data_IF_366389091959
#
_entry.id   IF_366389091959
#
_cell.length_a   1.000
_cell.length_b   1.000
_cell.length_c   1.000
_cell.angle_alpha   90.00
_cell.angle_beta   90.00
_cell.angle_gamma   90.00
#
_symmetry.space_group_name_H-M   'P 1'
#
loop_
_entity.id
_entity.type
_entity.pdbx_description
1 polymer ?
#
# COMPACT_ATOMS: atom_id res chain seq x y z
N UNK A 1 16.38 9.99 2.74
CA UNK A 1 17.46 8.66 3.38
C UNK A 1 18.11 10.41 3.70
N UNK A 2 18.62 11.40 3.63
CA UNK A 2 18.80 12.36 4.41
C UNK A 2 18.64 12.34 5.85
N UNK A 3 17.12 12.77 6.04
CA UNK A 3 16.46 12.65 7.23
C UNK A 3 16.73 11.64 8.02
N UNK A 4 16.23 10.45 7.19
CA UNK A 4 16.60 8.91 8.24
C UNK A 4 18.18 9.23 8.87
N UNK A 5 19.37 9.61 7.86
CA UNK A 5 20.65 9.50 8.56
C UNK A 5 20.98 10.44 9.57
N UNK A 6 20.13 11.76 9.58
CA UNK A 6 20.33 12.63 10.74
C UNK A 6 19.36 12.30 12.12
N UNK A 7 18.13 11.61 11.69
CA UNK A 7 17.42 11.41 12.91
C UNK A 7 18.59 10.18 13.73
N UNK A 8 18.92 9.17 13.09
CA UNK A 8 20.22 7.89 13.35
C UNK A 8 21.55 8.47 13.89
N UNK A 9 21.67 9.75 13.88
CA UNK A 9 23.12 10.31 13.65
C UNK A 9 24.25 9.32 12.76
N UNK A 10 23.97 9.47 12.13
CA UNK A 10 25.05 8.57 11.55
C UNK A 10 25.54 9.13 10.02
N UNK A 11 26.55 9.09 9.93
CA UNK A 11 27.21 9.97 8.67
C UNK A 11 26.67 9.16 7.20
N UNK A 12 26.84 7.63 7.32
CA UNK A 12 26.19 7.17 6.23
C UNK A 12 25.20 6.14 6.97
N UNK A 13 24.22 5.79 6.20
CA UNK A 13 23.04 4.56 6.21
C UNK A 13 23.76 3.41 5.59
N UNK A 14 23.54 2.01 6.35
CA UNK A 14 23.69 1.10 5.73
C UNK A 14 22.24 0.42 5.15
N UNK A 15 22.59 -0.36 4.03
CA UNK A 15 21.11 -1.10 3.65
C UNK A 15 20.40 -1.57 4.73
N UNK A 16 20.32 -2.36 5.67
CA UNK A 16 20.26 -2.54 6.94
C UNK A 16 19.67 -1.70 8.21
N UNK A 17 20.37 -0.29 7.76
CA UNK A 17 19.28 0.74 8.41
C UNK A 17 18.37 1.05 8.82
N UNK A 18 17.64 0.41 6.90
CA UNK A 18 16.75 1.10 6.58
C UNK A 18 15.34 0.26 7.11
N UNK A 19 15.75 -0.97 7.85
CA UNK A 19 14.86 -1.67 8.82
C UNK A 19 14.77 -0.74 10.31
N UNK A 20 15.39 0.08 10.38
CA UNK A 20 15.34 0.31 12.21
C UNK A 20 14.49 1.85 12.53
N UNK A 21 13.32 1.53 12.92
CA UNK A 21 12.37 2.44 12.97
C UNK A 21 13.02 4.09 13.20
N UNK A 22 12.73 4.88 13.01
CA UNK A 22 12.67 6.44 12.95
C UNK A 22 12.16 7.12 14.22
N UNK A 23 11.31 6.40 14.26
CA UNK A 23 10.02 6.64 15.44
C UNK A 23 9.81 5.23 16.45
N UNK A 24 10.55 5.75 17.53
CA UNK A 24 10.65 5.00 18.73
C UNK A 24 9.40 4.53 18.67
N UNK A 25 8.68 3.10 18.99
CA UNK A 25 7.44 2.44 18.94
C UNK A 25 6.49 3.55 19.73
N UNK A 26 5.24 4.27 19.46
CA UNK A 26 4.23 5.04 20.35
C UNK A 26 3.87 3.23 20.55
N UNK A 27 4.06 2.49 21.54
CA UNK A 27 3.04 1.49 22.09
C UNK A 27 2.14 2.11 22.89
N UNK A 28 1.68 2.17 21.68
CA UNK A 28 -0.38 2.31 21.61
C UNK A 28 -1.33 1.33 21.30
N UNK A 29 -1.36 0.28 22.72
CA UNK A 29 -1.84 -0.85 22.27
C UNK A 29 -3.34 -0.93 21.56
N UNK A 30 -3.69 -1.04 20.84
CA UNK A 30 -5.12 -1.24 19.66
C UNK A 30 -5.58 -2.05 19.99
N UNK A 31 -6.89 -2.43 20.58
CA UNK A 31 -7.93 -3.75 20.48
C UNK A 31 -8.42 -4.32 19.50
N UNK A 32 -8.68 -5.17 19.11
CA UNK A 32 -9.57 -6.05 17.76
C UNK A 32 -11.16 -4.55 17.91
N UNK A 33 -11.54 -4.45 19.15
CA UNK A 33 -12.76 -3.18 19.45
C UNK A 33 -12.76 -2.02 18.70
N UNK A 34 -11.30 -1.67 19.40
CA UNK A 34 -11.08 -0.03 18.66
C UNK A 34 -10.78 -0.04 17.56
N UNK A 35 -10.04 -0.90 16.96
CA UNK A 35 -9.56 -0.91 15.55
C UNK A 35 -11.24 -1.13 15.08
N UNK A 36 -11.94 -1.86 14.95
CA UNK A 36 -13.47 -1.64 14.25
C UNK A 36 -14.12 -0.15 14.00
N UNK A 37 -13.95 0.24 15.45
CA UNK A 37 -14.43 1.32 15.46
C UNK A 37 -13.59 2.61 14.69
N UNK A 38 -12.58 2.52 14.82
CA UNK A 38 -11.76 3.29 14.25
C UNK A 38 -12.04 3.09 12.81
N UNK A 39 -11.73 2.08 12.09
CA UNK A 39 -11.79 1.15 10.53
C UNK A 39 -13.10 2.10 10.29
N UNK A 40 -14.24 1.94 10.94
CA UNK A 40 -15.72 2.22 10.63
C UNK A 40 -15.45 3.18 10.67
N UNK A 41 -15.25 4.16 11.37
CA UNK A 41 -15.12 6.06 11.55
C UNK A 41 -14.40 6.41 10.24
N UNK A 42 -13.46 6.09 9.80
CA UNK A 42 -12.29 6.15 8.53
C UNK A 42 -13.35 6.49 7.28
N UNK A 43 -13.87 5.46 7.64
CA UNK A 43 -15.26 5.15 6.04
C UNK A 43 -16.27 5.66 5.92
N UNK A 44 -17.05 6.53 6.65
CA UNK A 44 -18.17 7.33 7.12
C UNK A 44 -18.32 8.10 5.88
N UNK A 45 -17.80 8.32 5.11
CA UNK A 45 -17.34 9.25 3.71
C UNK A 45 -18.04 8.56 2.62
N UNK A 46 -17.75 7.48 2.90
CA UNK A 46 -18.83 6.67 1.84
C UNK A 46 -20.28 6.11 1.74
N UNK A 47 -20.81 6.88 2.66
CA UNK A 47 -22.12 6.71 2.92
C UNK A 47 -22.62 5.22 4.02
N UNK A 48 -23.99 5.85 4.39
CA UNK A 48 -24.70 5.14 4.77
C UNK A 48 -25.07 2.79 4.28
N UNK A 49 -24.95 3.38 3.30
CA UNK A 49 -25.43 1.84 2.49
C UNK A 49 -23.93 1.09 2.36
N UNK A 50 -22.86 1.78 1.91
CA UNK A 50 -21.35 1.33 2.64
C UNK A 50 -21.36 1.10 3.87
N UNK A 51 -20.91 1.61 4.57
CA UNK A 51 -20.82 1.56 6.27
C UNK A 51 -21.91 0.44 6.59
N UNK A 52 -23.04 0.54 6.61
CA UNK A 52 -23.56 -0.71 7.42
C UNK A 52 -23.37 -2.26 6.55
N UNK A 53 -22.92 -2.40 5.49
CA UNK A 53 -21.94 -3.57 4.95
C UNK A 53 -20.66 -3.92 5.55
N UNK A 54 -20.01 -2.97 5.59
CA UNK A 54 -18.55 -2.73 6.18
C UNK A 54 -18.57 -3.46 7.91
N UNK A 55 -19.70 -2.44 8.11
CA UNK A 55 -19.90 -2.94 9.88
C UNK A 55 -20.62 -4.18 9.95
N UNK A 56 -21.35 -4.74 9.48
CA UNK A 56 -21.48 -5.91 9.25
C UNK A 56 -20.57 -7.19 8.70
N UNK A 57 -19.66 -6.81 8.05
CA UNK A 57 -18.44 -7.94 7.89
C UNK A 57 -17.65 -7.48 9.10
N UNK A 58 -17.06 -6.56 10.00
CA UNK A 58 -16.73 -6.34 10.88
C UNK A 58 -17.20 -6.93 12.34
N UNK A 59 -18.58 -6.88 12.43
CA UNK A 59 -19.36 -7.89 13.38
C UNK A 59 -20.03 -9.01 13.08
N UNK A 60 -20.05 -10.08 11.82
CA UNK A 60 -20.20 -11.10 11.27
C UNK A 60 -18.53 -11.92 11.30
N UNK A 61 -19.03 -13.08 10.80
CA UNK A 61 -17.97 -14.23 10.59
C UNK A 61 -17.22 -13.96 9.17
N UNK A 62 -16.86 -12.22 9.22
CA UNK A 62 -16.06 -12.71 7.73
C UNK A 62 -14.64 -12.46 7.79
N UNK A 63 -14.53 -12.22 9.26
CA UNK A 63 -13.23 -12.29 9.38
C UNK A 63 -12.64 -13.39 10.52
N UNK A 64 -11.56 -13.99 10.18
CA UNK A 64 -10.57 -15.21 11.30
C UNK A 64 -9.18 -14.23 11.73
N UNK A 65 -9.72 -13.88 12.97
CA UNK A 65 -9.15 -12.84 13.67
C UNK A 65 -7.61 -12.63 14.14
N UNK A 66 -7.70 -13.62 15.14
CA UNK A 66 -6.37 -14.04 15.79
C UNK A 66 -5.55 -14.85 15.51
N UNK A 67 -4.25 -15.38 15.46
CA UNK A 67 -3.09 -16.59 15.35
C UNK A 67 -3.65 -17.62 16.25
N UNK A 68 -3.48 -19.19 15.51
CA UNK A 68 -4.05 -20.28 16.39
C UNK A 68 -2.46 -21.35 15.53
N UNK A 69 -2.78 -22.26 16.09
CA UNK A 69 -1.64 -23.41 15.47
C UNK A 69 -2.28 -24.00 14.41
N UNK A 70 -0.97 -23.77 13.02
CA UNK A 70 -1.66 -24.20 11.94
C UNK A 70 -1.72 -23.39 11.27
N UNK A 71 -2.50 -21.93 11.32
CA UNK A 71 -3.41 -21.07 10.82
C UNK A 71 -1.64 -20.24 10.05
N UNK A 72 -2.00 -20.16 8.72
CA UNK A 72 -0.66 -19.51 8.36
C UNK A 72 -0.75 -17.54 8.58
N UNK A 73 0.46 -17.25 8.19
CA UNK A 73 0.93 -16.08 8.89
C UNK A 73 0.65 -15.07 7.87
N UNK A 74 0.56 -14.04 8.40
CA UNK A 74 0.54 -13.09 7.38
C UNK A 74 -1.41 -12.71 7.69
N UNK A 75 -1.88 -11.55 6.62
CA UNK A 75 -3.25 -11.21 6.38
C UNK A 75 -3.46 -11.44 4.81
N UNK A 76 -4.76 -11.84 4.93
CA UNK A 76 -5.16 -11.54 3.35
C UNK A 76 -7.28 -11.58 3.07
N UNK A 77 -7.75 -10.99 1.96
CA UNK A 77 -9.12 -10.84 2.05
C UNK A 77 -9.68 -11.95 0.68
N UNK A 78 -10.09 -12.89 0.66
CA UNK A 78 -10.69 -13.67 -0.46
C UNK A 78 -12.29 -13.42 -0.64
N UNK A 79 -12.58 -12.66 -1.87
CA UNK A 79 -14.31 -12.12 -2.27
C UNK A 79 -14.89 -13.82 -2.68
N UNK A 80 -15.75 -14.25 -2.06
CA UNK A 80 -16.70 -14.65 -2.59
C UNK A 80 -18.12 -14.68 -2.53
N UNK A 81 -18.68 -15.45 -3.48
CA UNK A 81 -20.76 -15.24 -3.76
C UNK A 81 -21.34 -14.94 -2.58
N UNK A 82 -20.99 -15.57 -1.47
CA UNK A 82 -21.71 -15.48 0.01
C UNK A 82 -21.34 -14.11 0.75
N UNK A 83 -20.27 -13.66 1.09
CA UNK A 83 -19.32 -12.66 1.26
C UNK A 83 -18.21 -12.74 1.07
N UNK A 84 -17.50 -11.93 1.62
CA UNK A 84 -15.88 -12.22 1.35
C UNK A 84 -15.41 -12.43 2.99
N UNK A 85 -14.49 -13.31 2.61
CA UNK A 85 -13.92 -13.87 4.04
C UNK A 85 -11.87 -13.61 4.31
N UNK A 86 -11.77 -12.38 5.49
CA UNK A 86 -10.71 -12.05 5.52
C UNK A 86 -9.99 -12.84 6.52
N UNK A 87 -8.61 -13.28 6.25
CA UNK A 87 -7.93 -14.07 7.59
C UNK A 87 -6.94 -13.13 7.65
N UNK A 88 -6.59 -12.75 9.36
CA UNK A 88 -6.02 -12.07 10.28
C UNK A 88 -5.12 -12.92 11.31
N UNK A 89 -3.79 -12.21 11.83
CA UNK A 89 -3.55 -12.79 12.91
C UNK A 89 -3.38 -10.94 13.72
N UNK A 90 -4.09 -10.67 14.10
CA UNK A 90 -4.60 -9.05 14.76
C UNK A 90 -3.79 -9.70 16.40
N UNK A 91 -2.75 -8.93 16.56
CA UNK A 91 -1.60 -8.44 17.77
C UNK A 91 -2.16 -7.09 18.59
N UNK A 92 -3.13 -6.87 18.50
CA UNK A 92 -3.30 -5.47 19.15
C UNK A 92 -2.01 -4.20 19.38
N UNK A 93 -2.05 -3.92 17.59
CA UNK A 93 -1.16 -2.73 17.58
C UNK A 93 -1.38 -1.92 16.50
N UNK A 94 -1.43 -0.92 16.17
CA UNK A 94 -1.52 0.24 15.16
C UNK A 94 -0.96 -0.72 14.01
N UNK A 95 -0.21 -1.60 13.29
CA UNK A 95 0.45 -2.10 11.98
C UNK A 95 -0.83 -3.38 11.78
N UNK A 96 -1.70 -3.79 13.08
CA UNK A 96 -2.66 -4.98 12.21
C UNK A 96 -4.23 -4.12 12.37
N UNK A 97 -4.31 -3.07 13.00
CA UNK A 97 -5.15 -1.58 12.75
C UNK A 97 -5.00 -1.31 11.46
N UNK A 98 -3.76 -1.07 11.14
CA UNK A 98 -3.74 -0.92 9.31
C UNK A 98 -3.91 -1.60 8.55
N UNK A 99 -3.56 -3.19 8.63
CA UNK A 99 -4.05 -4.40 8.26
C UNK A 99 -5.48 -4.55 7.99
N UNK A 100 -6.45 -4.54 9.32
CA UNK A 100 -7.73 -4.71 9.13
C UNK A 100 -8.42 -3.74 8.39
N UNK A 101 -7.97 -1.86 8.07
CA UNK A 101 -8.53 -1.33 7.28
C UNK A 101 -8.12 -1.52 5.91
N UNK A 102 -6.46 -2.45 5.56
CA UNK A 102 -6.43 -3.20 4.22
C UNK A 102 -7.42 -4.16 4.00
N UNK A 103 -7.48 -5.20 4.66
CA UNK A 103 -8.00 -6.01 4.05
C UNK A 103 -9.47 -5.90 3.77
N UNK A 104 -10.43 -5.15 4.51
CA UNK A 104 -11.48 -4.90 4.57
C UNK A 104 -11.84 -3.64 3.35
N UNK A 105 -11.10 -3.29 2.95
CA UNK A 105 -10.72 -2.32 1.59
C UNK A 105 -11.11 -3.22 0.51
N UNK A 106 -10.55 -4.71 0.82
CA UNK A 106 -10.48 -5.80 -0.55
C UNK A 106 -11.47 -6.24 -0.39
N UNK A 107 -12.02 -7.12 0.93
CA UNK A 107 -13.52 -7.20 0.71
C UNK A 107 -14.33 -6.91 0.50
N UNK A 108 -14.43 -5.25 0.91
CA UNK A 108 -15.82 -4.43 0.06
C UNK A 108 -15.25 -4.43 -1.08
N UNK A 109 -14.31 -4.08 -1.72
CA UNK A 109 -14.56 -4.03 -3.33
C UNK A 109 -14.96 -5.36 -3.93
N UNK A 110 -14.41 -6.49 -2.88
CA UNK A 110 -14.57 -7.52 -3.84
C UNK A 110 -16.04 -7.78 -3.18
N UNK A 111 -16.80 -7.38 -2.42
CA UNK A 111 -18.05 -7.71 -2.40
C UNK A 111 -19.18 -6.56 -3.09
N UNK A 112 -18.59 -5.46 -3.52
CA UNK A 112 -19.37 -4.52 -4.23
C UNK A 112 -19.48 -4.82 -6.02
N UNK A 113 -18.14 -5.34 -5.92
CA UNK A 113 -18.24 -6.09 -7.92
C UNK A 113 -19.04 -7.13 -7.71
N UNK A 114 -19.04 -8.22 -7.12
CA UNK A 114 -19.58 -9.58 -7.00
C UNK A 114 -21.49 -9.13 -6.81
N UNK A 115 -21.82 -8.01 -5.74
CA UNK A 115 -23.41 -7.14 -6.12
C UNK A 115 -23.93 -6.90 -7.30
N UNK A 116 -22.88 -6.21 -7.84
CA UNK A 116 -23.29 -5.42 -9.04
C UNK A 116 -22.87 -5.86 -10.37
N UNK A 117 -22.01 -7.29 -10.53
CA UNK A 117 -21.68 -7.75 -11.64
C UNK A 117 -22.09 -9.05 -12.16
N UNK A 118 -21.95 -9.13 -13.09
CA UNK A 118 -22.28 -10.73 -13.11
C UNK A 118 -21.37 -11.92 -13.06
N UNK A 119 -21.55 -13.41 -12.56
CA UNK A 119 -21.28 -13.47 -12.08
C UNK A 119 -19.06 -14.18 -12.56
N UNK A 120 -19.50 -13.56 -14.11
CA UNK A 120 -18.09 -13.41 -14.89
C UNK A 120 -17.75 -12.28 -14.87
N UNK A 121 -17.99 -11.47 -15.10
CA UNK A 121 -16.97 -9.76 -14.73
C UNK A 121 -16.67 -9.22 -13.29
N UNK A 122 -17.05 -10.03 -12.47
CA UNK A 122 -17.05 -9.92 -11.09
C UNK A 122 -15.95 -9.75 -9.99
N UNK A 123 -14.86 -10.72 -11.16
CA UNK A 123 -13.04 -10.44 -10.55
C UNK A 123 -12.31 -9.35 -11.08
N UNK A 124 -12.27 -8.39 -10.58
CA UNK A 124 -11.32 -7.08 -11.23
C UNK A 124 -10.11 -7.32 -10.87
N UNK A 125 -9.34 -6.73 -11.91
CA UNK A 125 -7.92 -7.43 -11.78
C UNK A 125 -6.68 -6.64 -11.33
N UNK A 126 -5.89 -7.20 -11.42
CA UNK A 126 -4.85 -7.63 -10.23
C UNK A 126 -4.19 -5.68 -10.39
N UNK A 127 -4.27 -5.40 -11.21
CA UNK A 127 -3.61 -3.84 -11.24
C UNK A 127 -4.67 -2.87 -9.98
N UNK A 128 -5.51 -3.07 -10.13
CA UNK A 128 -6.75 -2.31 -9.23
C UNK A 128 -7.32 -3.31 -7.99
N UNK A 129 -6.42 -3.96 -7.72
CA UNK A 129 -6.21 -4.94 -6.34
C UNK A 129 -6.19 -3.87 -5.38
N UNK A 130 -5.53 -3.76 -5.41
CA UNK A 130 -4.67 -2.76 -3.95
C UNK A 130 -5.00 -1.26 -3.59
N UNK A 131 -6.41 -0.92 -5.01
CA UNK A 131 -6.34 0.40 -4.77
C UNK A 131 -7.19 0.67 -3.57
N UNK A 132 -8.40 0.07 -3.63
CA UNK A 132 -9.63 -0.01 -2.34
C UNK A 132 -8.87 -0.36 -1.07
N UNK A 133 -8.17 -1.48 -0.84
CA UNK A 133 -6.95 -1.51 0.67
C UNK A 133 -6.15 0.07 0.90
N UNK A 134 -5.80 0.22 -0.23
CA UNK A 134 -4.36 1.13 0.03
C UNK A 134 -5.20 2.61 0.60
N UNK A 135 -6.64 2.60 -0.29
CA UNK A 135 -7.38 4.06 0.03
C UNK A 135 -7.86 4.30 1.56
N UNK A 136 -8.17 2.67 1.86
CA UNK A 136 -8.85 2.59 3.08
C UNK A 136 -7.99 2.90 4.21
N UNK A 137 -6.39 2.59 4.16
CA UNK A 137 -5.37 3.18 4.66
C UNK A 137 -5.23 4.34 5.17
N UNK A 138 -4.84 5.59 3.81
CA UNK A 138 -5.36 6.62 3.63
C UNK A 138 -6.21 7.14 4.20
N UNK A 139 -7.11 6.64 4.75
CA UNK A 139 -8.36 7.09 5.14
C UNK A 139 -8.50 7.21 6.40
N UNK A 140 -7.95 5.67 7.19
CA UNK A 140 -7.51 5.78 8.35
C UNK A 140 -6.57 6.40 9.14
N UNK A 141 -5.62 6.60 8.01
CA UNK A 141 -4.54 7.30 8.96
C UNK A 141 -4.95 9.14 9.01
N UNK A 142 -5.95 9.67 8.00
CA UNK A 142 -6.62 10.85 8.23
C UNK A 142 -7.38 10.86 9.23
N UNK A 143 -8.02 9.70 9.29
CA UNK A 143 -8.68 9.67 10.94
C UNK A 143 -8.24 9.82 12.22
N UNK A 144 -7.14 9.09 12.31
CA UNK A 144 -6.44 8.63 13.11
C UNK A 144 -5.37 10.01 13.54
N UNK A 145 -5.19 11.25 12.19
CA UNK A 145 -4.53 11.83 12.81
C UNK A 145 -5.04 12.85 13.67
N UNK A 146 -6.39 13.14 13.28
CA UNK A 146 -7.19 14.32 13.39
C UNK A 146 -8.12 13.81 15.10
N UNK A 147 -8.05 12.45 15.17
CA UNK A 147 -7.98 12.43 17.05
C UNK A 147 -6.86 12.23 17.81
N UNK A 148 -5.75 12.60 17.21
CA UNK A 148 -4.20 12.75 18.55
C UNK A 148 -3.57 13.24 17.78
N UNK A 149 -3.64 14.44 18.67
CA UNK A 149 -2.63 15.74 17.93
C UNK A 149 -1.42 15.43 19.21
N UNK A 150 -1.04 14.70 19.73
CA UNK A 150 0.38 13.90 20.21
C UNK A 150 1.65 14.23 18.84
N UNK A 151 2.76 15.07 18.89
CA UNK A 151 3.30 15.08 18.21
C UNK A 151 4.19 13.58 18.00
N UNK A 152 4.81 12.63 19.08
CA UNK A 152 4.87 11.55 19.11
C UNK A 152 4.26 10.83 18.35
N UNK A 153 2.86 10.84 18.65
CA UNK A 153 2.02 9.90 17.75
C UNK A 153 1.98 10.19 16.09
N UNK A 154 2.00 11.73 15.87
CA UNK A 154 2.13 12.43 14.61
C UNK A 154 2.88 11.72 13.98
N UNK A 155 4.30 12.17 14.43
CA UNK A 155 5.70 11.59 14.00
C UNK A 155 5.47 10.13 13.36
N UNK A 156 5.14 9.17 14.18
CA UNK A 156 4.77 8.03 14.41
C UNK A 156 3.94 7.57 12.83
N UNK A 157 2.90 7.87 12.82
CA UNK A 157 1.63 8.07 11.75
C UNK A 157 2.75 8.33 10.25
N UNK A 158 3.06 10.05 10.43
CA UNK A 158 3.80 10.12 9.21
C UNK A 158 4.91 9.01 8.47
N UNK A 159 5.44 8.55 9.21
CA UNK A 159 6.72 7.56 9.17
C UNK A 159 6.08 6.51 8.68
N UNK A 160 5.18 5.69 9.22
CA UNK A 160 4.42 4.50 8.70
C UNK A 160 4.39 5.02 7.67
N UNK A 161 3.34 5.88 6.75
CA UNK A 161 2.96 6.05 5.77
C UNK A 161 3.99 6.42 4.72
N UNK A 162 5.39 7.28 5.28
CA UNK A 162 6.40 7.38 4.45
C UNK A 162 7.00 6.02 3.90
N UNK A 163 6.73 4.54 4.68
CA UNK A 163 7.41 3.47 4.51
C UNK A 163 6.86 3.15 3.49
N UNK A 164 5.54 2.67 3.51
CA UNK A 164 4.56 2.73 2.60
C UNK A 164 5.02 3.51 1.25
N UNK A 165 5.14 4.84 0.95
CA UNK A 165 6.08 5.19 -0.44
C UNK A 165 7.63 4.44 -0.76
N UNK A 166 8.30 4.50 0.35
CA UNK A 166 9.13 3.81 0.15
C UNK A 166 9.13 2.19 -0.64
N UNK A 167 8.81 1.54 0.23
CA UNK A 167 8.12 0.28 -0.19
C UNK A 167 7.79 -0.34 -1.01
N UNK A 168 6.47 0.43 -1.42
CA UNK A 168 5.77 0.30 -2.37
C UNK A 168 5.52 1.05 -3.78
N UNK A 169 6.24 2.04 -3.63
CA UNK A 169 6.13 3.25 -4.77
C UNK A 169 7.59 2.84 -5.28
N UNK A 170 8.65 3.51 -4.49
CA UNK A 170 10.12 3.75 -4.74
C UNK A 170 11.10 2.04 -5.05
N UNK A 171 10.76 1.26 -4.00
CA UNK A 171 11.31 -0.03 -4.36
C UNK A 171 10.91 -1.00 -5.34
N UNK A 172 9.00 -0.59 -5.55
CA UNK A 172 8.99 -1.84 -6.37
C UNK A 172 8.73 -0.98 -8.26
N UNK A 173 9.06 0.16 -8.03
CA UNK A 173 9.64 0.78 -9.49
C UNK A 173 11.09 0.20 -9.49
N UNK A 174 12.50 0.38 -8.62
CA UNK A 174 13.49 -0.33 -8.73
C UNK A 174 13.10 -1.59 -9.02
N UNK A 175 12.46 -2.35 -8.76
CA UNK A 175 12.09 -4.10 -9.04
C UNK A 175 11.81 -3.95 -10.55
N UNK A 176 10.91 -3.39 -11.15
CA UNK A 176 10.52 -3.12 -12.24
C UNK A 176 11.22 -2.92 -13.66
N UNK A 177 11.98 -1.94 -12.91
CA UNK A 177 13.29 -1.34 -13.82
C UNK A 177 14.36 -3.13 -13.73
N UNK A 178 14.62 -3.22 -12.76
CA UNK A 178 15.49 -4.63 -12.76
C UNK A 178 14.93 -5.55 -13.86
N UNK A 179 13.31 -6.20 -13.34
CA UNK A 179 12.86 -7.36 -14.25
C UNK A 179 13.24 -6.45 -15.87
N UNK A 180 12.70 -5.11 -16.22
CA UNK A 180 12.77 -4.86 -17.52
C UNK A 180 14.24 -4.84 -18.66
N UNK A 181 15.65 -4.42 -17.36
CA UNK A 181 16.69 -4.88 -17.98
C UNK A 181 16.86 -5.92 -18.05
N UNK A 182 16.71 -7.33 -17.27
CA UNK A 182 17.18 -8.38 -17.28
C UNK A 182 16.28 -8.57 -18.51
N UNK A 183 15.07 -8.71 -18.75
CA UNK A 183 14.41 -9.31 -19.84
C UNK A 183 14.87 -8.46 -21.28
N UNK A 184 14.77 -7.49 -21.45
CA UNK A 184 15.96 -6.58 -22.43
C UNK A 184 16.94 -7.54 -22.97
N UNK A 185 17.86 -7.64 -21.85
CA UNK A 185 19.27 -8.28 -21.99
C UNK A 185 18.77 -9.95 -22.53
N UNK A 186 17.76 -10.54 -22.31
CA UNK A 186 17.63 -12.01 -22.41
C UNK A 186 17.09 -12.14 -24.20
N UNK A 187 16.29 -10.84 -23.96
CA UNK A 187 15.81 -10.76 -25.69
C UNK A 187 16.57 -10.65 -26.52
N UNK A 188 17.22 -9.54 -26.42
CA UNK A 188 18.63 -9.44 -27.26
C UNK A 188 19.54 -10.64 -27.26
N UNK A 189 19.80 -11.56 -26.57
CA UNK A 189 20.90 -12.77 -26.97
C UNK A 189 22.13 -12.80 -26.05
N UNK A 190 22.18 -11.61 -25.36
CA UNK A 190 22.77 -11.53 -23.74
C UNK A 190 22.81 -12.50 -22.70
N UNK A 191 24.30 -13.28 -22.36
CA UNK A 191 24.08 -13.97 -21.43
C UNK A 191 23.47 -13.61 -19.49
N UNK A 192 23.13 -13.84 -18.78
CA UNK A 192 22.49 -13.48 -17.85
C UNK A 192 23.39 -14.19 -16.85
N UNK A 193 24.25 -14.20 -16.19
CA UNK A 193 25.07 -14.61 -14.70
C UNK A 193 24.62 -13.96 -13.74
N UNK A 194 24.92 -14.71 -12.44
CA UNK A 194 24.77 -13.92 -11.15
C UNK A 194 25.73 -12.69 -11.01
N UNK A 195 26.30 -12.70 -11.62
CA UNK A 195 27.33 -11.44 -11.83
C UNK A 195 27.25 -10.85 -12.06
N UNK A 196 26.58 -10.75 -13.09
CA UNK A 196 25.90 -9.45 -14.17
C UNK A 196 24.69 -8.97 -13.40
N UNK A 197 23.65 -10.35 -12.85
CA UNK A 197 22.85 -9.49 -12.24
C UNK A 197 22.38 -9.16 -10.77
N UNK A 198 23.30 -9.45 -10.33
CA UNK A 198 24.50 -9.00 -8.94
C UNK A 198 24.52 -7.53 -9.04
N UNK A 199 25.31 -6.94 -10.42
CA UNK A 199 26.10 -6.18 -10.65
C UNK A 199 25.01 -4.73 -11.27
N UNK A 200 23.70 -5.44 -12.01
CA UNK A 200 22.28 -4.39 -12.10
C UNK A 200 22.00 -4.42 -11.16
N UNK A 201 21.52 -4.99 -9.79
CA UNK A 201 20.46 -4.83 -9.29
C UNK A 201 21.36 -4.17 -7.80
N UNK A 202 22.64 -3.86 -7.76
CA UNK A 202 23.53 -3.07 -6.69
C UNK A 202 23.42 -1.72 -7.46
N UNK A 203 23.36 -1.29 -8.66
CA UNK A 203 23.43 0.02 -9.81
C UNK A 203 22.23 0.52 -8.90
N UNK A 204 21.20 0.01 -9.77
CA UNK A 204 19.96 0.28 -9.04
C UNK A 204 19.65 0.32 -7.38
N UNK A 205 19.95 -0.17 -6.44
CA UNK A 205 20.03 0.17 -4.91
C UNK A 205 20.96 1.86 -5.15
N UNK A 206 22.20 1.66 -5.92
CA UNK A 206 22.76 3.10 -5.77
C UNK A 206 21.88 4.12 -6.23
N UNK A 207 21.70 3.67 -7.45
CA UNK A 207 20.45 5.33 -7.63
C UNK A 207 19.30 5.39 -7.09
N UNK A 208 18.49 4.40 -6.46
CA UNK A 208 17.18 4.84 -5.76
C UNK A 208 17.55 5.19 -4.32
N UNK A 209 18.43 4.73 -3.56
CA UNK A 209 18.76 5.19 -2.55
C UNK A 209 19.88 6.22 -2.47
N UNK A 210 20.90 6.56 -3.33
CA UNK A 210 21.42 7.39 -3.22
C UNK A 210 23.00 7.67 -2.52
N UNK A 211 23.56 8.98 -2.53
CA UNK A 211 24.73 8.65 -1.62
C UNK A 211 24.76 8.51 -0.24
N UNK A 212 23.44 8.87 0.42
CA UNK A 212 23.67 8.85 1.65
C UNK A 212 23.33 7.25 2.46
N UNK A 213 23.93 6.02 1.24
CA UNK A 213 23.47 4.73 1.74
C UNK A 213 24.44 4.22 1.17
N UNK A 214 25.12 3.19 1.77
CA UNK A 214 25.82 2.39 1.55
C UNK A 214 25.07 0.95 1.28
N UNK A 215 25.52 0.69 -0.47
CA UNK A 215 25.40 -0.70 -0.89
C UNK A 215 25.97 -1.68 -0.14
N UNK A 216 25.34 -2.79 0.48
CA UNK A 216 26.47 -3.20 1.33
C UNK A 216 26.16 -4.77 0.12
N UNK A 217 27.09 -5.57 -0.16
CA UNK A 217 27.45 -6.70 -1.29
C UNK A 217 26.06 -7.76 -1.54
N UNK A 218 25.75 -7.44 0.26
CA UNK A 218 24.72 -8.95 0.07
C UNK A 218 23.35 -8.65 -0.07
N UNK A 219 23.06 -7.33 -0.16
CA UNK A 219 21.97 -6.74 -0.74
C UNK A 219 22.02 -6.83 -2.58
N UNK A 220 23.20 -6.80 -3.59
CA UNK A 220 23.60 -7.32 -4.39
C UNK A 220 22.65 -8.29 -5.29
N UNK A 221 22.41 -9.56 -4.14
CA UNK A 221 21.85 -10.57 -4.05
C UNK A 221 20.45 -11.06 -4.02
N UNK A 222 19.59 -9.88 -3.18
CA UNK A 222 18.52 -9.88 -2.91
C UNK A 222 17.36 -10.38 -3.76
N UNK A 223 17.57 -9.87 -5.29
CA UNK A 223 16.92 -10.26 -6.05
C UNK A 223 16.88 -11.72 -6.28
N UNK A 224 17.22 -12.88 -5.85
CA UNK A 224 17.20 -14.29 -5.57
C UNK A 224 16.22 -14.42 -4.95
N UNK A 225 15.87 -14.10 -4.06
CA UNK A 225 14.98 -14.23 -2.77
C UNK A 225 13.57 -13.94 -3.18
N UNK A 226 13.28 -12.75 -4.48
CA UNK A 226 12.16 -12.17 -4.51
C UNK A 226 11.40 -13.42 -5.35
N UNK A 227 10.33 -13.90 -5.24
CA UNK A 227 9.51 -15.00 -5.81
C UNK A 227 8.81 -14.40 -7.23
N UNK A 228 8.42 -13.18 -7.15
CA UNK A 228 7.30 -11.89 -7.89
C UNK A 228 8.40 -11.66 -9.30
N UNK A 229 9.57 -12.27 -9.48
CA UNK A 229 10.51 -12.39 -10.63
C UNK A 229 10.32 -13.12 -11.32
N UNK A 230 9.58 -14.07 -10.61
CA UNK A 230 8.99 -15.44 -11.69
C UNK A 230 8.01 -15.39 -11.86
N UNK A 231 6.89 -14.23 -12.09
CA UNK A 231 5.67 -13.33 -11.90
C UNK A 231 5.94 -12.84 -13.21
N UNK A 232 6.14 -13.04 -14.06
CA UNK A 232 6.25 -12.07 -15.31
C UNK A 232 5.52 -10.64 -15.12
N UNK A 233 6.28 -9.27 -15.22
CA UNK A 233 6.10 -8.13 -15.49
C UNK A 233 4.78 -8.02 -14.22
N UNK A 234 4.66 -8.92 -12.55
CA UNK A 234 3.84 -8.09 -11.79
C UNK A 234 4.30 -7.35 -10.93
N UNK A 235 5.82 -6.72 -10.35
CA UNK A 235 5.93 -6.15 -9.28
C UNK A 235 5.41 -4.73 -9.65
N UNK A 236 5.62 -4.03 -10.96
CA UNK A 236 4.79 -2.90 -11.59
C UNK A 236 3.89 -2.10 -10.76
N UNK A 237 2.70 -3.49 -10.61
CA UNK A 237 1.45 -3.13 -10.59
C UNK A 237 0.95 -2.56 -8.89
N UNK A 238 2.16 -2.90 -8.35
CA UNK A 238 2.44 -2.19 -6.93
C UNK A 238 2.50 -0.48 -6.89
N UNK A 239 3.39 -0.34 -8.07
CA UNK A 239 3.37 1.33 -7.97
C UNK A 239 2.65 1.59 -8.37
N UNK A 240 1.40 1.26 -9.63
CA UNK A 240 1.08 1.84 -10.00
C UNK A 240 -0.16 1.66 -9.44
N UNK A 241 -0.84 0.71 -9.14
CA UNK A 241 -2.00 0.77 -7.66
C UNK A 241 -1.92 1.57 -6.57
N UNK A 242 -0.70 1.86 -5.89
CA UNK A 242 -0.08 2.09 -4.79
C UNK A 242 -0.83 4.06 -5.27
N UNK A 243 0.29 4.36 -6.57
CA UNK A 243 0.00 5.85 -6.92
C UNK A 243 -1.78 6.12 -7.04
N UNK A 244 -2.31 5.58 -7.49
CA UNK A 244 -3.59 5.43 -8.56
C UNK A 244 -4.28 5.71 -6.58
N UNK A 245 -3.90 4.93 -5.96
CA UNK A 245 -4.92 4.80 -4.77
C UNK A 245 -4.32 6.12 -3.88
N UNK A 246 -3.42 7.19 -3.98
CA UNK A 246 -3.31 8.39 -3.34
C UNK A 246 -3.53 9.19 -3.98
N UNK A 247 -4.01 9.23 -5.23
CA UNK A 247 -5.01 10.54 -6.45
C UNK A 247 -6.12 10.30 -6.08
N UNK A 248 -7.00 9.35 -5.68
CA UNK A 248 -8.05 8.38 -5.39
C UNK A 248 -8.34 8.96 -3.54
N UNK A 249 -7.50 8.82 -2.99
CA UNK A 249 -7.94 9.09 -1.51
C UNK A 249 -7.65 10.41 -0.82
N UNK A 250 -7.00 11.56 -1.92
CA UNK A 250 -7.04 12.76 -1.90
C UNK A 250 -8.43 13.23 -2.44
N UNK A 251 -8.66 12.76 -3.38
CA UNK A 251 -9.81 13.24 -4.32
C UNK A 251 -11.36 12.94 -2.99
N UNK A 252 -11.06 11.45 -2.42
CA UNK A 252 -11.66 11.16 -1.29
C UNK A 252 -11.81 11.99 -0.07
N UNK A 253 -10.93 12.30 0.37
CA UNK A 253 -10.74 13.39 1.41
C UNK A 253 -11.02 14.64 1.61
N UNK A 254 -10.44 15.40 0.36
CA UNK A 254 -10.84 16.98 0.04
C UNK A 254 -11.56 17.33 -1.21
N UNK A 255 -12.12 16.61 -1.94
CA UNK A 255 -13.33 16.43 -3.50
C UNK A 255 -14.20 16.97 -2.74
N UNK A 256 -15.29 16.53 -3.47
CA UNK A 256 -17.03 16.13 -3.76
C UNK A 256 -17.34 15.09 -3.58
N UNK A 257 -19.06 14.88 -3.43
CA UNK A 257 -19.82 14.25 -3.10
C UNK A 257 -19.86 13.03 -4.58
N UNK A 258 -19.60 13.85 -5.98
CA UNK A 258 -19.52 13.65 -7.23
C UNK A 258 -18.07 12.10 -7.25
N UNK A 259 -17.31 12.79 -6.21
CA UNK A 259 -15.27 11.82 -6.35
C UNK A 259 -16.01 10.70 -5.81
N UNK A 260 -16.90 11.04 -4.93
CA UNK A 260 -17.10 9.78 -3.53
C UNK A 260 -17.85 8.70 -4.37
N UNK A 261 -18.78 9.18 -5.41
CA UNK A 261 -19.87 8.56 -6.17
C UNK A 261 -19.19 7.70 -7.38
N UNK A 262 -18.07 8.45 -7.92
CA UNK A 262 -16.86 8.00 -9.16
C UNK A 262 -16.08 6.93 -8.67
N UNK A 263 -15.83 7.08 -7.43
CA UNK A 263 -15.12 5.92 -6.42
C UNK A 263 -15.75 4.26 -6.31
N UNK A 264 -17.24 4.65 -6.19
CA UNK A 264 -17.99 3.98 -5.48
C UNK A 264 -18.42 2.85 -6.47
N UNK A 265 -18.38 3.74 -7.81
CA UNK A 265 -19.05 2.94 -9.05
C UNK A 265 -17.69 2.20 -9.57
N UNK A 266 -16.27 2.79 -9.66
CA UNK A 266 -15.22 2.13 -9.79
C UNK A 266 -15.43 0.63 -8.82
N UNK A 267 -15.44 0.63 -7.95
CA UNK A 267 -15.46 -0.44 -6.96
C UNK A 267 -16.78 -1.70 -7.17
N UNK A 268 -17.58 -0.65 -7.87
CA UNK A 268 -18.82 -1.88 -8.79
C UNK A 268 -18.10 -2.38 -9.91
N UNK A 269 -17.03 -2.12 -10.46
CA UNK A 269 -16.98 -2.26 -11.74
C UNK A 269 -16.80 -3.65 -12.31
N UNK A 270 -16.05 -4.36 -11.22
CA UNK A 270 -15.60 -5.78 -11.65
C UNK A 270 -14.54 -5.81 -12.89
N UNK A 271 -14.53 -6.28 -13.75
CA UNK A 271 -13.55 -6.64 -15.23
C UNK A 271 -14.56 -5.98 -16.11
N UNK A 272 -15.54 -5.39 -16.21
CA UNK A 272 -16.44 -4.92 -17.26
C UNK A 272 -15.88 -3.88 -18.12
N UNK A 273 -14.63 -3.48 -17.77
CA UNK A 273 -13.40 -2.36 -18.53
C UNK A 273 -11.99 -2.48 -18.24
N UNK A 274 -11.23 -2.05 -19.02
CA UNK A 274 -9.75 -2.04 -18.64
C UNK A 274 -9.54 -1.57 -17.18
N UNK A 275 -8.92 -2.08 -16.71
CA UNK A 275 -8.22 -1.19 -15.28
C UNK A 275 -7.90 0.31 -15.74
N UNK A 276 -7.30 0.50 -16.70
CA UNK A 276 -7.36 2.16 -16.70
C UNK A 276 -8.65 2.66 -17.03
N UNK A 277 -9.36 2.53 -17.50
CA UNK A 277 -10.72 2.46 -17.92
C UNK A 277 -11.59 2.88 -16.14
N UNK A 278 -11.15 1.89 -15.63
CA UNK A 278 -12.16 2.14 -14.60
C UNK A 278 -11.45 2.84 -13.59
N UNK A 279 -10.38 3.02 -13.59
CA UNK A 279 -9.62 4.66 -12.85
C UNK A 279 -9.73 5.79 -13.13
N UNK A 280 -9.86 5.33 -14.75
CA UNK A 280 -10.21 7.27 -15.59
C UNK A 280 -11.93 7.17 -15.13
N UNK A 281 -12.67 6.13 -15.01
CA UNK A 281 -14.07 7.25 -14.15
C UNK A 281 -13.96 7.46 -12.90
N UNK A 282 -13.33 6.96 -12.35
CA UNK A 282 -12.47 7.43 -11.11
C UNK A 282 -12.53 8.56 -10.88
N UNK A 283 -12.00 9.30 -11.65
CA UNK A 283 -11.26 10.38 -11.79
C UNK A 283 -9.61 10.48 -11.97
N UNK A 284 -9.35 8.92 -11.95
CA UNK A 284 -7.38 9.13 -11.95
C UNK A 284 -7.60 8.45 -13.79
N UNK A 285 -6.53 8.93 -14.44
CA UNK A 285 -5.93 8.74 -15.50
C UNK A 285 -4.47 7.98 -14.86
N UNK A 286 -4.33 6.82 -15.34
CA UNK A 286 -2.66 6.73 -15.03
C UNK A 286 -2.22 6.37 -16.64
N UNK A 287 -3.29 6.44 -17.76
CA UNK A 287 -2.22 6.60 -18.96
C UNK A 287 -1.27 8.13 -19.04
N UNK A 288 -1.38 8.71 -17.80
CA UNK A 288 -0.60 10.43 -17.57
C UNK A 288 -0.18 10.24 -16.59
N UNK A 289 1.63 10.83 -16.75
CA UNK A 289 2.36 10.92 -15.07
C UNK A 289 1.96 11.22 -13.89
N UNK A 290 0.93 12.34 -14.28
CA UNK A 290 -0.17 13.44 -13.08
C UNK A 290 -0.21 12.43 -12.15
N UNK A 291 -0.52 11.06 -11.94
CA UNK A 291 -1.42 10.56 -9.92
C UNK A 291 0.05 9.93 -9.88
N UNK A 292 1.54 9.94 -10.68
CA UNK A 292 2.28 9.62 -9.87
C UNK A 292 3.26 10.78 -9.53
N UNK A 293 2.82 11.89 -10.15
CA UNK A 293 3.58 13.41 -9.76
C UNK A 293 2.73 13.54 -8.66
N UNK A 294 1.48 13.70 -8.25
CA UNK A 294 0.53 13.87 -7.23
C UNK A 294 1.13 12.68 -6.18
N UNK A 295 1.52 11.66 -6.14
CA UNK A 295 1.73 10.77 -4.84
C UNK A 295 2.81 11.14 -4.70
N UNK A 296 4.15 11.68 -5.39
CA UNK A 296 5.78 12.00 -4.73
C UNK A 296 5.38 13.20 -4.03
N UNK A 297 4.59 14.58 -4.76
CA UNK A 297 3.96 15.81 -4.25
C UNK A 297 3.88 15.63 -2.59
N UNK A 298 2.85 14.52 -2.51
CA UNK A 298 1.93 13.96 -1.06
C UNK A 298 3.39 13.57 -0.26
N UNK A 299 4.57 12.97 -0.72
CA UNK A 299 5.48 12.16 -0.33
C UNK A 299 6.52 13.20 0.12
N UNK A 300 6.90 14.15 -0.61
CA UNK A 300 7.37 15.59 -0.17
C UNK A 300 6.83 16.19 0.78
N UNK A 301 5.40 16.76 0.78
CA UNK A 301 5.12 17.43 2.01
C UNK A 301 5.01 16.44 3.43
N UNK A 302 4.98 14.77 3.46
CA UNK A 302 5.12 14.05 4.93
C UNK A 302 6.81 14.44 5.15
N UNK A 303 7.41 14.50 4.04
CA UNK A 303 9.05 14.57 4.51
C UNK A 303 9.10 16.23 5.47
N UNK A 304 8.76 17.58 4.99
CA UNK A 304 8.72 18.23 5.61
C UNK A 304 7.60 18.28 6.76
N UNK A 305 6.78 18.02 6.85
CA UNK A 305 5.56 17.99 8.14
C UNK A 305 6.63 16.85 9.38
N UNK A 306 6.69 15.72 8.56
CA UNK A 306 8.08 14.85 9.88
C UNK A 306 9.13 15.59 10.39
N UNK A 307 10.17 16.45 9.53
CA UNK A 307 11.40 17.12 9.73
C UNK A 307 10.60 18.29 10.72
N UNK A 308 9.68 19.05 10.58
CA UNK A 308 8.90 20.01 11.68
C UNK A 308 9.00 19.09 13.03
N UNK A 309 8.26 18.57 13.06
CA UNK A 309 7.76 17.66 14.23
C UNK A 309 9.01 17.14 14.57
N UNK A 310 9.97 16.68 14.63
CA UNK A 310 11.30 15.94 14.89
C UNK A 310 12.51 17.37 14.99
N UNK A 311 12.22 18.00 15.05
CA UNK A 311 12.79 19.16 15.36
C UNK A 311 12.29 19.60 16.84
#
# INVERSE_FOLDING_TARGET
>A
MRVRKEVMKKEKLHMYDLYVPMVNECNVPVSFEQAKEDVLHSIQLYGTEYAKVYERGLNSRWIDVYENEGKRSGAYSSGQRVHPFVLMNFADSLDTEFTLAHEMGHAMHSYMSTKYQAPLDRHYKIFVAEVASTCNEALLMDYLRKQNSDPKFQAYLINHFMEQFRTTLFRQCMFAEFEKIINEKTANNEVLTSDTLNQIYADLNKFYYGEDVIVDDEISMEWARIPHFYMNFYVYQYATGFSAAMALSQKLLHGTQADIEAYLSFLKGGCTKSPVELLRMAGVDMASPKPIEDAIELFDSLIDEFESIMK
#
